data_IF_440347834596
#
_entry.id   IF_440347834596
#
_cell.length_a   1.000
_cell.length_b   1.000
_cell.length_c   1.000
_cell.angle_alpha   90.00
_cell.angle_beta   90.00
_cell.angle_gamma   90.00
#
_symmetry.space_group_name_H-M   'P 1'
#
loop_
_entity.id
_entity.type
_entity.pdbx_description
1 polymer ?
#
# COMPACT_ATOMS: atom_id res chain seq x y z
N UNK A 1 21.17 13.36 -9.31
CA UNK A 1 19.90 13.31 -8.29
C UNK A 1 18.90 12.38 -8.60
N UNK A 2 18.91 11.38 -7.60
CA UNK A 2 18.20 10.67 -7.81
C UNK A 2 16.84 10.92 -7.84
N UNK A 3 15.72 10.66 -8.33
CA UNK A 3 14.29 11.14 -8.30
C UNK A 3 13.60 10.41 -6.81
N UNK A 4 13.03 10.48 -5.98
CA UNK A 4 11.98 10.04 -4.57
C UNK A 4 11.50 8.78 -5.48
N UNK A 5 11.08 7.89 -4.82
CA UNK A 5 10.25 6.65 -5.30
C UNK A 5 9.18 6.86 -4.91
N UNK A 6 7.93 6.97 -5.53
CA UNK A 6 6.68 7.17 -5.41
C UNK A 6 6.11 5.89 -4.85
N UNK A 7 5.23 6.10 -3.94
CA UNK A 7 4.18 5.03 -3.24
C UNK A 7 3.57 5.64 -2.74
N UNK A 8 2.45 4.61 -3.19
CA UNK A 8 0.57 5.37 -2.40
C UNK A 8 0.91 4.61 -1.57
N UNK A 9 -0.19 5.14 -0.55
CA UNK A 9 -0.69 4.75 0.45
C UNK A 9 -2.32 4.72 0.49
N UNK A 10 -3.03 3.63 0.73
CA UNK A 10 -4.37 3.74 0.19
C UNK A 10 -4.84 3.44 1.78
N UNK A 11 -5.84 4.20 2.71
CA UNK A 11 -6.38 4.45 3.84
C UNK A 11 -7.70 5.22 3.84
N UNK A 12 -8.38 4.73 4.22
CA UNK A 12 -9.38 5.49 4.80
C UNK A 12 -9.18 6.20 5.92
N UNK A 13 -8.31 5.87 6.65
CA UNK A 13 -8.09 6.68 7.98
C UNK A 13 -7.48 7.53 7.35
N UNK A 14 -7.80 8.97 7.32
CA UNK A 14 -6.98 10.41 6.93
C UNK A 14 -5.40 10.41 8.16
N UNK A 15 -6.14 10.44 8.91
CA UNK A 15 -4.83 10.72 10.54
C UNK A 15 -3.89 9.52 10.07
N UNK A 16 -4.10 8.29 10.01
CA UNK A 16 -3.19 6.92 9.74
C UNK A 16 -2.14 7.42 8.77
N UNK A 17 -3.18 7.97 7.30
CA UNK A 17 -2.35 7.97 6.28
C UNK A 17 -1.58 9.09 6.19
N UNK A 18 -1.83 9.84 6.95
CA UNK A 18 -0.91 11.51 7.31
C UNK A 18 0.29 10.86 8.08
N UNK A 19 0.11 10.40 9.04
CA UNK A 19 1.52 9.67 9.87
C UNK A 19 2.45 8.63 9.03
N UNK A 20 1.95 7.64 8.28
CA UNK A 20 2.83 7.20 6.96
C UNK A 20 3.54 7.84 6.09
N UNK A 21 2.50 8.82 5.80
CA UNK A 21 2.93 9.67 4.66
C UNK A 21 4.32 10.60 4.67
N UNK A 22 4.51 11.17 6.10
CA UNK A 22 5.30 11.99 7.20
C UNK A 22 6.67 10.72 6.94
N UNK A 23 6.62 9.32 7.46
CA UNK A 23 7.17 8.41 7.80
C UNK A 23 8.41 8.54 6.74
N UNK A 24 7.57 8.11 5.63
CA UNK A 24 8.12 7.62 4.53
C UNK A 24 9.09 8.91 3.38
N UNK A 25 8.38 10.55 3.72
CA UNK A 25 9.23 11.62 3.47
C UNK A 25 10.37 12.08 4.24
N UNK A 26 10.21 11.54 5.21
CA UNK A 26 11.58 11.26 5.92
C UNK A 26 12.90 10.31 5.51
N UNK A 27 11.94 9.34 5.36
CA UNK A 27 12.91 8.47 4.52
C UNK A 27 13.46 8.61 3.41
N UNK A 28 13.31 9.45 2.72
CA UNK A 28 13.50 9.82 1.22
C UNK A 28 12.46 9.41 -0.19
N UNK A 29 11.05 8.63 0.23
CA UNK A 29 10.44 8.56 -0.23
C UNK A 29 9.57 9.42 -0.76
N UNK A 30 8.48 9.42 -1.64
CA UNK A 30 7.43 10.74 -2.69
C UNK A 30 5.98 9.55 -2.38
N UNK A 31 5.45 9.97 -0.84
CA UNK A 31 3.88 9.17 -0.76
C UNK A 31 3.03 10.02 -1.52
N UNK A 32 1.90 9.70 -1.98
CA UNK A 32 0.39 9.94 -2.05
C UNK A 32 -0.46 8.92 -1.57
N UNK A 33 -1.63 9.54 -1.54
CA UNK A 33 -2.88 9.21 -0.11
C UNK A 33 -3.93 8.91 -1.21
N UNK A 34 -4.62 7.89 -0.98
CA UNK A 34 -6.03 7.79 -1.72
C UNK A 34 -6.75 7.36 -0.76
N UNK A 35 -7.90 7.53 -0.66
CA UNK A 35 -8.92 7.18 0.75
C UNK A 35 -9.69 6.33 0.44
N UNK A 36 -9.60 5.43 -0.88
CA UNK A 36 -10.30 4.24 -1.25
C UNK A 36 -10.19 4.30 -2.82
N UNK A 37 -10.89 2.97 -3.05
CA UNK A 37 -9.97 2.06 -4.12
C UNK A 37 -10.33 2.71 -5.82
N UNK A 38 -10.71 3.83 -5.72
CA UNK A 38 -11.14 4.30 -6.64
C UNK A 38 -10.68 5.49 -7.08
N UNK A 39 -10.16 6.52 -6.04
CA UNK A 39 -9.10 7.31 -5.79
C UNK A 39 -8.17 6.45 -6.71
N UNK A 40 -7.14 5.15 -5.44
CA UNK A 40 -6.49 4.60 -5.31
C UNK A 40 -5.89 4.08 -6.89
N UNK A 41 -7.25 3.74 -8.03
CA UNK A 41 -6.77 3.06 -9.25
C UNK A 41 -6.52 4.60 -10.10
N UNK A 42 -6.62 6.05 -9.41
CA UNK A 42 -6.80 6.87 -10.08
C UNK A 42 -5.26 7.36 -10.37
N UNK A 43 -5.11 7.39 -8.79
CA UNK A 43 -3.23 7.45 -8.33
C UNK A 43 -2.19 6.55 -8.89
N UNK A 44 -2.73 5.75 -9.41
CA UNK A 44 -1.85 4.52 -9.88
C UNK A 44 -1.56 4.74 -11.44
N UNK A 45 -2.40 5.25 -11.75
CA UNK A 45 -2.75 5.80 -13.41
C UNK A 45 -1.93 7.02 -13.51
N UNK A 46 -1.88 7.77 -12.77
CA UNK A 46 -1.46 9.27 -12.86
C UNK A 46 0.32 8.92 -12.19
N UNK A 47 0.90 8.37 -11.29
CA UNK A 47 1.65 8.51 -10.33
C UNK A 47 2.73 7.22 -11.00
N UNK A 48 2.16 6.12 -11.18
CA UNK A 48 2.92 5.24 -11.09
C UNK A 48 3.63 4.48 -9.92
N UNK A 49 3.35 4.47 -8.94
CA UNK A 49 3.68 4.08 -7.33
C UNK A 49 4.96 2.77 -8.31
N UNK A 50 5.98 2.70 -6.97
CA UNK A 50 6.90 1.59 -7.10
C UNK A 50 6.29 0.58 -5.67
N UNK A 51 5.74 1.46 -5.00
CA UNK A 51 5.03 0.08 -4.28
C UNK A 51 3.90 0.89 -3.50
N UNK A 52 3.38 -0.09 -3.40
CA UNK A 52 1.65 0.08 -2.81
C UNK A 52 1.63 -0.10 -0.87
N UNK A 53 1.23 0.95 -0.13
CA UNK A 53 0.47 0.21 1.64
C UNK A 53 -1.05 0.50 1.40
N UNK A 54 -1.28 -0.46 1.43
CA UNK A 54 -3.14 -1.11 0.99
C UNK A 54 -3.83 -1.59 2.32
N UNK A 55 -4.61 -0.79 3.26
CA UNK A 55 -5.91 -1.24 4.02
C UNK A 55 -6.89 -2.37 3.64
N UNK A 56 -6.85 -3.32 3.50
CA UNK A 56 -7.73 -4.21 3.11
C UNK A 56 -8.95 -3.81 3.42
N UNK A 57 -9.22 -3.69 4.80
CA UNK A 57 -10.81 -3.06 5.18
C UNK A 57 -11.23 -1.72 4.89
N UNK A 58 -11.15 -1.54 4.31
CA UNK A 58 -11.93 -0.10 4.05
C UNK A 58 -13.35 -0.24 3.69
N UNK A 59 -14.57 0.86 4.11
CA UNK A 59 -15.78 0.65 3.57
C UNK A 59 -16.14 0.93 1.98
N UNK A 60 -16.82 0.46 1.47
CA UNK A 60 -17.47 0.10 0.29
C UNK A 60 -16.72 -0.79 -0.58
N UNK A 61 -16.29 -0.51 -2.14
CA UNK A 61 -15.35 -0.91 -2.76
C UNK A 61 -13.86 -1.54 -1.84
N UNK A 62 -13.79 -2.48 -1.49
CA UNK A 62 -12.43 -2.92 -0.28
C UNK A 62 -11.09 -3.16 -1.26
N UNK A 63 -10.32 -3.30 -0.03
CA UNK A 63 -9.22 -3.47 -0.78
C UNK A 63 -8.58 -4.53 -1.70
N UNK A 64 -9.18 -5.62 -1.59
CA UNK A 64 -9.57 -6.85 -2.41
C UNK A 64 -9.90 -6.54 -3.78
N UNK A 65 -10.62 -5.70 -4.10
CA UNK A 65 -11.35 -5.33 -5.54
C UNK A 65 -9.98 -4.95 -6.01
N UNK A 66 -9.26 -3.54 -5.06
CA UNK A 66 -8.64 -2.96 -5.72
C UNK A 66 -7.34 -4.17 -6.12
N UNK A 67 -7.11 -4.96 -5.32
CA UNK A 67 -6.17 -6.28 -5.75
C UNK A 67 -6.05 -6.77 -7.08
N UNK A 68 -7.40 -7.05 -7.28
CA UNK A 68 -8.38 -7.69 -8.58
C UNK A 68 -7.86 -6.57 -9.34
N UNK A 69 -8.04 -5.59 -9.44
CA UNK A 69 -8.11 -4.23 -10.55
C UNK A 69 -6.62 -4.04 -10.81
N UNK A 70 -5.68 -4.04 -9.72
CA UNK A 70 -4.36 -4.17 -9.91
C UNK A 70 -3.71 -5.15 -10.74
N UNK A 71 -4.19 -6.47 -10.39
CA UNK A 71 -3.30 -7.65 -11.03
C UNK A 71 -3.75 -7.82 -12.63
N UNK A 72 -5.25 -7.34 -12.76
CA UNK A 72 -5.87 -7.54 -14.13
C UNK A 72 -5.24 -6.84 -15.05
N UNK A 73 -4.07 -5.46 -14.66
CA UNK A 73 -3.45 -4.92 -15.84
C UNK A 73 -1.91 -5.17 -15.75
N UNK A 74 -1.40 -5.44 -16.61
CA UNK A 74 -0.35 -6.23 -16.93
C UNK A 74 1.03 -5.66 -16.89
N UNK A 75 0.59 -4.16 -16.69
CA UNK A 75 1.71 -2.97 -16.53
C UNK A 75 1.76 -2.78 -14.76
N UNK A 76 0.70 -2.93 -14.18
CA UNK A 76 0.53 -2.49 -12.98
C UNK A 76 0.90 -3.63 -11.67
N UNK A 77 0.24 -5.24 -12.68
CA UNK A 77 0.65 -6.87 -12.20
C UNK A 77 2.00 -6.70 -11.21
N UNK A 78 3.15 -5.95 -11.35
CA UNK A 78 4.11 -6.85 -10.56
C UNK A 78 4.87 -5.64 -9.59
N UNK A 79 3.63 -4.43 -9.57
CA UNK A 79 3.36 -3.50 -8.48
C UNK A 79 3.61 -4.56 -6.88
N UNK A 80 4.61 -3.86 -5.83
CA UNK A 80 4.60 -5.05 -4.74
C UNK A 80 3.76 -4.34 -3.81
N UNK A 81 2.99 -5.10 -3.00
CA UNK A 81 2.10 -4.40 -2.11
C UNK A 81 2.30 -4.42 -0.62
N UNK A 82 2.03 -3.93 0.27
CA UNK A 82 2.22 -3.78 1.59
C UNK A 82 1.03 -3.91 2.27
N UNK A 83 0.52 -4.82 2.82
CA UNK A 83 -0.96 -5.00 3.72
C UNK A 83 -0.65 -4.51 4.67
N UNK A 84 -1.18 -3.56 5.45
CA UNK A 84 -1.63 -2.94 6.89
C UNK A 84 -2.68 -2.15 7.19
N UNK A 85 -3.51 -3.62 7.91
CA UNK A 85 -4.80 -3.76 8.43
C UNK A 85 -4.65 -4.18 10.55
N UNK A 86 -5.72 -3.72 10.62
CA UNK A 86 -6.15 -4.08 11.92
C UNK A 86 -6.34 -5.24 12.69
N UNK A 87 -7.28 -6.17 10.96
CA UNK A 87 -7.45 -7.24 11.44
C UNK A 87 -6.71 -8.49 10.38
N UNK A 88 -5.14 -8.55 10.66
CA UNK A 88 -3.89 -8.59 10.04
C UNK A 88 -4.33 -10.63 10.44
N UNK A 89 -4.87 -10.59 11.22
CA UNK A 89 -5.43 -12.64 11.85
C UNK A 89 -6.02 -12.70 10.94
N UNK A 90 -6.94 -12.25 10.26
CA UNK A 90 -8.66 -12.11 9.56
C UNK A 90 -8.09 -12.69 7.79
N UNK A 91 -6.76 -12.22 7.71
CA UNK A 91 -6.85 -12.52 6.06
C UNK A 91 -6.17 -14.01 5.66
N UNK A 92 -6.97 -14.47 4.76
CA UNK A 92 -6.19 -15.87 4.46
C UNK A 92 -4.65 -15.53 3.88
N UNK A 93 -3.55 -16.08 4.37
CA UNK A 93 -2.05 -16.13 4.32
C UNK A 93 -1.96 -16.94 2.36
N UNK A 94 -2.64 -17.59 2.27
CA UNK A 94 -2.30 -18.61 0.84
C UNK A 94 -2.83 -17.62 -0.35
N UNK A 95 -3.54 -16.73 0.06
CA UNK A 95 -4.29 -15.98 -1.47
C UNK A 95 -3.51 -14.70 -1.71
N UNK A 96 -2.90 -14.03 -0.23
CA UNK A 96 -2.30 -12.81 -0.52
C UNK A 96 -1.23 -12.49 -2.20
N UNK A 97 -0.43 -13.74 -1.76
CA UNK A 97 0.72 -13.83 -2.43
C UNK A 97 0.37 -14.15 -4.24
N UNK A 98 -0.37 -14.46 -4.43
CA UNK A 98 -1.27 -14.46 -5.93
C UNK A 98 -1.35 -13.16 -6.52
N UNK A 99 -1.90 -11.87 -5.42
CA UNK A 99 -2.17 -10.89 -6.42
C UNK A 99 -1.17 -9.81 -5.70
N UNK A 100 0.49 -10.22 -5.55
CA UNK A 100 1.60 -9.32 -5.20
C UNK A 100 1.43 -8.78 -3.87
N UNK A 101 1.16 -9.34 -2.73
CA UNK A 101 1.05 -9.04 -1.68
C UNK A 101 2.71 -9.44 -0.69
N UNK A 102 3.75 -8.18 -0.96
CA UNK A 102 4.78 -8.98 -0.52
C UNK A 102 4.83 -9.13 1.15
N UNK A 103 4.05 -8.59 2.35
CA UNK A 103 3.94 -8.53 3.70
C UNK A 103 2.70 -8.10 4.08
N UNK A 104 2.33 -8.46 5.44
CA UNK A 104 1.15 -7.49 5.70
C UNK A 104 2.10 -7.41 6.91
N UNK A 105 1.01 -6.36 7.42
CA UNK A 105 1.67 -5.64 8.78
C UNK A 105 0.93 -4.98 9.64
N UNK A 106 0.60 -5.97 10.55
CA UNK A 106 -0.86 -5.46 12.18
C UNK A 106 -0.35 -3.87 12.33
N UNK A 107 -1.64 -3.14 12.30
CA UNK A 107 -1.41 -2.06 12.72
C UNK A 107 -1.77 -2.09 14.51
N UNK A 108 -2.29 -3.04 15.09
CA UNK A 108 -2.27 -2.70 16.35
C UNK A 108 -1.27 -2.96 16.84
N UNK A 109 0.17 -3.56 15.95
CA UNK A 109 0.98 -4.05 16.95
C UNK A 109 2.69 -3.12 16.18
N UNK A 110 2.04 -2.97 14.88
CA UNK A 110 3.70 -2.28 14.35
C UNK A 110 3.95 -0.78 15.09
N UNK A 111 5.25 -0.45 14.58
CA UNK A 111 5.63 1.18 14.39
C UNK A 111 5.31 1.55 13.25
N UNK A 112 5.15 3.37 13.60
CA UNK A 112 5.38 3.43 11.61
C UNK A 112 6.82 3.35 10.95
N UNK A 113 8.21 2.75 11.73
CA UNK A 113 8.92 2.83 11.17
C UNK A 113 9.02 1.56 10.22
N UNK A 114 8.51 0.92 10.89
CA UNK A 114 7.70 -0.94 10.44
C UNK A 114 7.68 -0.26 8.45
N UNK A 115 7.09 0.41 8.42
CA UNK A 115 6.16 1.13 6.93
C UNK A 115 7.53 0.99 5.76
N UNK A 116 8.70 1.86 6.66
CA UNK A 116 9.75 2.05 5.85
C UNK A 116 10.54 0.41 5.29
N UNK A 117 10.83 -0.01 6.69
CA UNK A 117 11.43 -1.07 6.45
C UNK A 117 10.64 -1.94 5.27
N UNK A 118 9.37 -1.99 5.65
CA UNK A 118 8.51 -3.17 4.22
C UNK A 118 9.22 -2.12 2.88
N UNK A 119 8.60 -1.40 2.65
CA UNK A 119 9.10 -0.78 1.18
C UNK A 119 10.21 -0.69 1.02
N UNK A 120 11.74 -0.60 1.88
CA UNK A 120 12.72 -0.92 1.63
C UNK A 120 13.02 -2.48 0.78
N UNK A 121 12.51 -3.18 1.58
CA UNK A 121 12.38 -5.02 1.60
C UNK A 121 12.04 -4.95 -0.02
N UNK A 122 10.81 -4.73 -0.39
CA UNK A 122 10.36 -4.92 -1.53
C UNK A 122 10.78 -3.64 -3.15
N UNK A 123 11.96 -2.95 -2.59
CA UNK A 123 12.22 -2.20 -3.36
C UNK A 123 13.82 -2.58 -3.59
N UNK A 124 13.91 -3.40 -2.77
CA UNK A 124 15.65 -4.22 -3.05
C UNK A 124 15.63 -4.98 -4.66
#
# INVERSE_FOLDING_TARGET
MSVAAPILIVDDDGWLASQYSRTLERAGYHPYVAANALEAMDMVDKHHPQAIILDIFMPGPNGIVLLHEIRSHSDLADIPIVVCTNSASDIPHGNLAQYGVATVLDKTTMHPDDIVTAIRRVLL
#
